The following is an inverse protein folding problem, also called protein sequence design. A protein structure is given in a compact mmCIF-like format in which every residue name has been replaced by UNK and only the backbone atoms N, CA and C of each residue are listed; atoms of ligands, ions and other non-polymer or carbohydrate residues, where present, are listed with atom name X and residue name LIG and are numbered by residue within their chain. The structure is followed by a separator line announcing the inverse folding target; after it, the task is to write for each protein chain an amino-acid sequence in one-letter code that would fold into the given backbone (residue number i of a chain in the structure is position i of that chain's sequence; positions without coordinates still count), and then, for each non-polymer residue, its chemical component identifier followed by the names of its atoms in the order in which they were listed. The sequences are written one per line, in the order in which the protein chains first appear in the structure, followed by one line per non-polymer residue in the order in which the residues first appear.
data_IF_856244408675
#
_entry.id   IF_856244408675
#
_cell.length_a   1.000
_cell.length_b   1.000
_cell.length_c   1.000
_cell.angle_alpha   90.00
_cell.angle_beta   90.00
_cell.angle_gamma   90.00
#
_symmetry.space_group_name_H-M   'P 1'
#
loop_
_entity.id
_entity.type
_entity.pdbx_description
1 polymer ?
#
# COMPACT_ATOMS: atom_id res chain seq x y z
N UNK A 1 -27.99 19.73 -34.35
CA UNK A 1 -26.96 18.12 -33.56
C UNK A 1 -27.70 16.69 -33.90
N UNK A 2 -26.50 16.12 -34.57
CA UNK A 2 -27.00 14.48 -34.55
C UNK A 2 -27.25 13.60 -33.08
N UNK A 3 -28.47 13.50 -32.84
CA UNK A 3 -29.09 13.11 -31.55
C UNK A 3 -29.16 11.49 -32.24
N UNK A 4 -27.79 11.05 -31.43
CA UNK A 4 -28.03 9.58 -31.59
C UNK A 4 -29.13 8.51 -30.51
N UNK A 5 -29.64 7.96 -30.76
CA UNK A 5 -31.38 7.25 -30.40
C UNK A 5 -30.62 5.53 -29.91
N UNK A 6 -29.94 5.11 -29.73
CA UNK A 6 -29.40 3.94 -29.65
C UNK A 6 -27.90 3.69 -28.12
N UNK A 7 -28.37 4.86 -27.28
CA UNK A 7 -27.51 4.70 -26.07
C UNK A 7 -25.60 4.68 -25.85
N UNK A 8 -25.28 5.28 -27.10
CA UNK A 8 -24.14 5.19 -27.78
C UNK A 8 -23.54 6.58 -26.64
N UNK A 9 -22.40 5.90 -26.15
CA UNK A 9 -21.82 6.98 -25.24
C UNK A 9 -20.55 7.97 -25.82
N UNK A 10 -19.73 7.23 -26.77
CA UNK A 10 -19.18 7.78 -27.43
C UNK A 10 -18.63 7.34 -29.05
N UNK A 11 -18.48 8.38 -30.01
CA UNK A 11 -18.19 7.88 -31.42
C UNK A 11 -16.65 7.46 -31.44
N UNK A 12 -16.29 8.33 -30.74
CA UNK A 12 -14.41 8.20 -30.69
C UNK A 12 -13.72 8.32 -29.37
N UNK A 13 -12.78 8.01 -28.94
CA UNK A 13 -12.28 8.39 -27.52
C UNK A 13 -10.96 8.10 -26.99
N UNK A 14 -10.28 9.20 -27.31
CA UNK A 14 -8.79 9.04 -26.72
C UNK A 14 -8.16 9.56 -25.34
N UNK A 15 -7.62 8.94 -24.48
CA UNK A 15 -6.99 9.71 -23.34
C UNK A 15 -5.60 9.18 -23.07
N UNK A 16 -5.13 9.78 -22.01
CA UNK A 16 -3.57 9.68 -21.95
C UNK A 16 -2.93 8.39 -20.83
N UNK A 17 -4.18 7.66 -20.68
CA UNK A 17 -4.21 6.87 -19.90
C UNK A 17 -4.11 6.99 -18.37
N UNK A 18 -3.93 5.71 -17.34
CA UNK A 18 -3.40 6.32 -16.20
C UNK A 18 -2.32 7.16 -15.55
N UNK A 19 -2.54 7.77 -14.79
CA UNK A 19 -1.36 8.26 -13.76
C UNK A 19 -0.89 7.75 -12.86
N UNK A 20 0.16 6.61 -12.87
CA UNK A 20 0.51 6.00 -11.56
C UNK A 20 0.98 6.88 -10.55
N UNK A 21 1.00 6.24 -9.00
CA UNK A 21 1.78 6.76 -7.97
C UNK A 21 3.01 6.89 -8.48
N UNK A 22 4.13 7.55 -7.64
CA UNK A 22 5.62 7.32 -7.55
C UNK A 22 5.69 6.27 -7.35
N UNK A 23 7.37 5.95 -7.38
CA UNK A 23 8.12 4.49 -6.81
C UNK A 23 8.00 4.97 -5.50
N UNK A 24 7.71 3.73 -4.21
CA UNK A 24 8.28 3.85 -3.03
C UNK A 24 9.61 4.47 -3.10
N UNK A 25 10.06 5.30 -1.83
CA UNK A 25 11.31 5.77 -1.46
C UNK A 25 11.76 4.82 0.37
N UNK A 26 12.61 4.18 0.32
CA UNK A 26 12.90 3.70 1.22
C UNK A 26 13.57 4.66 2.32
N UNK A 27 13.05 4.20 3.84
CA UNK A 27 12.88 5.20 5.07
C UNK A 27 14.58 5.13 5.09
N UNK A 28 14.91 6.54 5.57
CA UNK A 28 16.18 7.20 5.68
C UNK A 28 16.38 6.53 7.51
N UNK A 29 18.18 6.00 7.24
CA UNK A 29 18.97 4.56 7.79
C UNK A 29 18.96 4.90 9.37
N UNK A 30 18.69 5.95 9.84
CA UNK A 30 18.30 6.06 11.14
C UNK A 30 16.41 5.86 11.59
N UNK A 31 15.70 5.71 11.11
CA UNK A 31 14.28 5.29 10.99
C UNK A 31 14.92 3.69 10.74
N UNK A 32 14.23 2.69 11.98
CA UNK A 32 14.67 1.40 12.32
C UNK A 32 13.14 0.85 12.80
N UNK A 33 13.19 -0.35 12.12
CA UNK A 33 12.17 -1.61 12.70
C UNK A 33 12.45 -2.09 13.85
N UNK A 34 11.58 -2.86 14.97
CA UNK A 34 12.01 -3.67 16.33
C UNK A 34 11.05 -4.42 16.11
N UNK A 35 11.27 -5.96 16.54
CA UNK A 35 10.57 -7.06 16.52
C UNK A 35 11.27 -7.59 17.88
N UNK A 36 9.82 -7.32 19.07
CA UNK A 36 10.61 -7.90 20.15
C UNK A 36 11.78 -7.49 21.07
N UNK A 37 12.21 -6.23 20.77
CA UNK A 37 13.22 -5.68 21.17
C UNK A 37 14.26 -5.66 20.24
N UNK A 38 14.39 -6.26 18.95
CA UNK A 38 15.79 -6.73 18.22
C UNK A 38 15.29 -5.78 17.16
N UNK A 39 16.17 -4.95 16.52
CA UNK A 39 16.39 -4.38 15.18
C UNK A 39 16.66 -5.29 13.88
N UNK A 40 15.11 -5.68 13.34
CA UNK A 40 15.21 -6.00 11.61
C UNK A 40 15.10 -5.19 11.06
N UNK A 41 16.35 -5.56 10.07
CA UNK A 41 15.90 -4.49 8.85
C UNK A 41 15.08 -5.36 7.73
N UNK A 42 14.11 -4.43 7.19
CA UNK A 42 13.04 -4.85 6.55
C UNK A 42 13.46 -4.53 5.08
N UNK A 43 13.07 -5.63 4.24
CA UNK A 43 13.59 -5.38 2.47
C UNK A 43 12.35 -4.31 1.99
N UNK A 44 12.31 -3.66 1.14
CA UNK A 44 11.40 -2.60 0.05
C UNK A 44 10.43 -3.00 0.19
N UNK A 45 10.01 -4.13 -0.40
CA UNK A 45 8.46 -4.43 -0.22
C UNK A 45 8.04 -4.81 1.08
N UNK A 46 8.58 -5.40 1.99
CA UNK A 46 7.91 -5.11 3.32
C UNK A 46 7.90 -3.93 3.95
N UNK A 47 8.88 -3.03 3.79
CA UNK A 47 9.37 -1.79 4.88
C UNK A 47 7.86 -0.67 4.05
N UNK A 48 7.94 -0.74 2.50
CA UNK A 48 6.80 0.25 1.98
C UNK A 48 5.66 -0.35 2.40
N UNK A 49 5.21 -1.79 2.97
CA UNK A 49 3.69 -1.73 3.22
C UNK A 49 3.83 -1.98 4.82
N UNK A 50 5.03 -2.34 5.87
CA UNK A 50 4.79 -1.62 7.03
C UNK A 50 4.63 -0.02 7.35
N UNK A 51 5.48 0.66 6.40
CA UNK A 51 4.95 2.21 6.06
C UNK A 51 3.41 3.20 6.74
N UNK A 52 2.57 1.75 5.54
CA UNK A 52 1.26 2.45 5.76
C UNK A 52 1.03 1.80 7.22
N UNK A 53 0.83 1.05 7.87
CA UNK A 53 0.35 0.74 8.98
C UNK A 53 1.08 1.63 10.24
N UNK A 54 2.38 2.10 10.25
CA UNK A 54 2.92 2.86 11.17
C UNK A 54 2.25 4.61 10.83
N UNK A 55 1.29 4.47 9.52
CA UNK A 55 0.95 6.19 9.76
C UNK A 55 0.00 6.13 10.16
N UNK A 56 -1.18 4.52 10.84
CA UNK A 56 -2.25 4.57 11.09
C UNK A 56 -1.97 4.19 12.81
N UNK A 57 -0.90 3.86 13.18
CA UNK A 57 -1.12 3.29 15.31
C UNK A 57 -2.07 4.45 15.66
N UNK A 58 -2.21 5.95 15.76
CA UNK A 58 -3.08 6.28 16.27
C UNK A 58 -4.60 6.14 16.09
N UNK A 59 -4.47 5.90 14.75
CA UNK A 59 -6.25 5.58 13.99
C UNK A 59 -6.86 4.31 14.96
N UNK A 60 -8.22 4.53 15.21
CA UNK A 60 -9.14 3.25 15.70
C UNK A 60 -9.25 2.28 14.84
N UNK A 61 -8.10 1.89 13.91
CA UNK A 61 -8.24 0.66 13.04
C UNK A 61 -7.31 -0.51 13.79
N UNK A 62 -6.22 0.14 14.42
CA UNK A 62 -5.22 -0.80 14.64
C UNK A 62 -5.59 -0.89 16.04
N UNK A 63 -6.73 -0.82 16.63
CA UNK A 63 -7.20 -0.86 18.15
C UNK A 63 -8.07 -2.47 17.69
N UNK A 64 -8.69 -2.38 16.31
CA UNK A 64 -9.14 -3.54 15.97
C UNK A 64 -8.39 -4.75 15.80
N UNK A 65 -8.65 -6.08 16.61
CA UNK A 65 -7.98 -7.06 16.72
C UNK A 65 -8.10 -7.80 14.91
N UNK A 66 -9.35 -7.49 14.31
CA UNK A 66 -9.63 -8.17 13.43
C UNK A 66 -8.58 -7.63 11.99
N UNK A 67 -8.41 -5.88 12.05
CA UNK A 67 -7.69 -5.44 11.19
C UNK A 67 -6.04 -5.83 11.08
N UNK A 68 -5.57 -5.83 13.07
CA UNK A 68 -4.26 -5.97 13.17
C UNK A 68 -3.81 -7.79 12.47
N UNK A 69 -4.96 -8.52 12.72
CA UNK A 69 -4.61 -10.08 12.45
C UNK A 69 -4.44 -10.07 10.54
N UNK A 70 -5.34 -9.55 9.77
CA UNK A 70 -5.63 -9.53 8.54
C UNK A 70 -4.15 -8.96 8.10
N UNK A 71 -4.04 -7.67 8.71
CA UNK A 71 -2.81 -6.54 8.36
C UNK A 71 -1.06 -7.52 8.44
N UNK A 72 -0.86 -8.46 9.54
CA UNK A 72 0.27 -8.73 9.78
C UNK A 72 0.11 -10.06 8.76
N UNK A 73 -1.02 -10.73 8.53
CA UNK A 73 -1.12 -11.88 7.64
C UNK A 73 -0.91 -11.90 6.10
N UNK A 74 -1.24 -10.42 6.04
CA UNK A 74 -0.90 -9.92 4.47
C UNK A 74 0.57 -9.35 4.36
N UNK A 75 0.89 -8.58 5.35
CA UNK A 75 2.23 -8.27 5.63
C UNK A 75 3.40 -9.25 5.42
N UNK A 76 3.09 -10.34 6.28
CA UNK A 76 4.07 -11.41 6.39
C UNK A 76 4.16 -11.88 4.73
N UNK A 77 3.33 -12.14 3.84
CA UNK A 77 3.45 -12.67 2.61
C UNK A 77 4.83 -11.42 1.83
N UNK A 78 4.79 -10.41 2.28
CA UNK A 78 5.63 -9.44 1.36
C UNK A 78 7.28 -9.84 2.20
N UNK A 79 7.21 -10.32 2.82
CA UNK A 79 8.83 -10.18 3.60
C UNK A 79 9.25 -11.91 2.88
N UNK A 80 10.46 -11.92 2.97
CA UNK A 80 11.90 -12.83 2.75
C UNK A 80 11.80 -13.47 3.82
N UNK A 81 12.29 -15.37 3.91
CA UNK A 81 12.53 -15.97 4.91
C UNK A 81 13.58 -15.79 5.67
N UNK A 82 14.70 -14.94 5.55
CA UNK A 82 15.13 -14.23 6.73
C UNK A 82 14.88 -13.16 7.58
N UNK A 83 13.95 -12.25 7.26
CA UNK A 83 13.34 -11.62 7.95
C UNK A 83 12.10 -12.49 8.57
#
# INVERSE_FOLDING_TARGET
SKKYTDGRKWTTLEHRGPLFPPPYESLPAHVKFFYNGTEVKLKEPAEEIMTFYARMLDHDYTKKEVFNHNFMSDWRKSMSQAE
#
